data_IF_870959734974
#
_entry.id   IF_870959734974
#
_cell.length_a   1.000
_cell.length_b   1.000
_cell.length_c   1.000
_cell.angle_alpha   90.00
_cell.angle_beta   90.00
_cell.angle_gamma   90.00
#
_symmetry.space_group_name_H-M   'P 1'
#
loop_
_entity.id
_entity.type
_entity.pdbx_description
1 polymer ?
#
# COMPACT_ATOMS: atom_id res chain seq x y z
N UNK A 1 -4.80 6.76 -24.72
CA UNK A 1 -5.75 6.89 -23.59
C UNK A 1 -5.09 7.14 -22.42
N UNK A 2 -5.34 8.21 -21.71
CA UNK A 2 -4.48 8.09 -20.30
C UNK A 2 -4.51 7.01 -19.37
N UNK A 3 -3.68 6.39 -18.74
CA UNK A 3 -4.13 5.71 -17.49
C UNK A 3 -5.05 6.44 -16.49
N UNK A 4 -5.41 5.40 -15.37
CA UNK A 4 -5.81 6.15 -14.43
C UNK A 4 -5.19 5.37 -13.20
N UNK A 5 -4.48 6.66 -12.91
CA UNK A 5 -3.64 6.03 -11.73
C UNK A 5 -3.79 6.80 -10.24
N UNK A 6 -4.36 5.17 -9.33
CA UNK A 6 -5.41 6.04 -8.37
C UNK A 6 -4.47 5.76 -6.86
N UNK A 7 -4.53 5.86 -6.15
CA UNK A 7 -4.04 5.94 -4.72
C UNK A 7 -5.11 4.84 -3.99
N UNK A 8 -4.55 3.97 -3.13
CA UNK A 8 -5.52 3.42 -2.22
C UNK A 8 -4.39 3.71 -0.82
N UNK A 9 -5.23 3.47 0.31
CA UNK A 9 -5.07 3.83 1.78
C UNK A 9 -5.76 2.23 2.48
N UNK A 10 -4.38 1.41 2.98
CA UNK A 10 -5.53 0.37 3.96
C UNK A 10 -5.26 0.73 5.27
N UNK A 11 -7.19 1.26 5.10
CA UNK A 11 -7.01 1.26 6.90
C UNK A 11 -8.18 0.93 7.65
N UNK A 12 -8.06 0.19 8.48
CA UNK A 12 -9.05 -0.20 9.52
C UNK A 12 -8.87 -0.04 11.20
N UNK A 13 -9.95 0.36 12.13
CA UNK A 13 -9.87 0.33 13.18
C UNK A 13 -9.67 -0.86 14.21
N UNK A 14 -9.42 -1.92 13.49
CA UNK A 14 -9.45 -2.99 14.20
C UNK A 14 -7.77 -3.78 13.90
N UNK A 15 -7.04 -2.62 14.78
CA UNK A 15 -5.17 -3.03 14.76
C UNK A 15 -5.15 -3.36 15.99
N UNK A 16 -4.56 -5.20 15.43
CA UNK A 16 -3.66 -5.78 16.95
C UNK A 16 -2.70 -5.20 18.06
N UNK A 17 -1.89 -4.27 17.11
CA UNK A 17 -0.68 -3.26 18.31
C UNK A 17 -1.34 -2.17 19.07
N UNK A 18 -1.93 -1.66 18.13
CA UNK A 18 -3.20 -0.30 18.61
C UNK A 18 -4.69 0.01 17.98
N UNK A 19 -5.54 -0.17 18.61
CA UNK A 19 -7.27 -0.20 18.27
C UNK A 19 -6.97 1.18 17.78
N UNK A 20 -7.94 1.40 16.69
CA UNK A 20 -8.41 2.80 16.49
C UNK A 20 -6.96 3.62 16.01
N UNK A 21 -5.80 3.41 15.89
CA UNK A 21 -4.25 4.14 15.54
C UNK A 21 -5.03 5.08 13.97
N UNK A 22 -5.55 4.76 13.84
CA UNK A 22 -5.95 5.47 11.77
C UNK A 22 -6.53 6.83 12.27
N UNK A 23 -7.41 7.18 13.48
CA UNK A 23 -8.55 7.92 14.02
C UNK A 23 -7.81 8.66 15.16
N UNK A 24 -7.00 8.38 15.39
CA UNK A 24 -6.01 8.66 16.72
C UNK A 24 -5.52 10.38 16.22
N UNK A 25 -5.47 11.42 17.26
CA UNK A 25 -5.82 12.46 16.68
C UNK A 25 -4.39 13.05 16.90
N UNK A 26 -3.67 13.82 16.02
CA UNK A 26 -2.29 15.01 16.12
C UNK A 26 -2.99 16.42 15.97
N UNK A 27 -2.95 17.32 16.95
CA UNK A 27 -3.45 18.53 16.95
C UNK A 27 -5.13 18.43 16.35
N UNK A 28 -5.95 17.84 16.84
CA UNK A 28 -7.45 17.55 17.03
C UNK A 28 -7.33 16.92 15.39
N UNK A 29 -6.55 16.71 14.57
CA UNK A 29 -6.61 15.99 13.15
C UNK A 29 -6.29 14.80 13.28
N UNK A 30 -7.61 13.81 12.74
CA UNK A 30 -7.13 12.12 12.76
C UNK A 30 -5.80 11.55 11.91
N UNK A 31 -5.03 10.85 11.95
CA UNK A 31 -3.77 10.36 11.36
C UNK A 31 -3.77 10.01 9.78
N UNK A 32 -5.07 9.21 10.05
CA UNK A 32 -5.56 9.23 8.47
C UNK A 32 -5.96 10.31 7.68
N UNK A 33 -6.97 11.45 8.64
CA UNK A 33 -7.11 12.65 7.61
C UNK A 33 -5.38 13.18 7.02
N UNK A 34 -4.40 13.51 8.35
CA UNK A 34 -3.45 13.73 8.12
C UNK A 34 -2.90 13.32 6.77
N UNK A 35 -2.74 11.98 6.15
CA UNK A 35 -2.25 11.39 5.19
C UNK A 35 -2.85 11.70 4.28
N UNK A 36 -4.59 11.47 4.24
CA UNK A 36 -4.89 11.62 2.79
C UNK A 36 -4.48 13.33 2.37
N UNK A 37 -4.43 14.38 3.59
CA UNK A 37 -4.17 15.81 3.06
C UNK A 37 -2.64 16.07 2.11
N UNK A 38 -1.85 14.96 2.69
CA UNK A 38 -0.94 14.94 2.01
C UNK A 38 -0.67 14.31 1.01
N UNK A 39 -1.25 12.99 0.42
CA UNK A 39 -0.97 12.94 -0.64
C UNK A 39 -1.99 13.34 -1.97
N UNK A 40 -3.12 13.98 -1.30
CA UNK A 40 -4.03 15.29 -2.47
C UNK A 40 -2.93 15.59 -2.60
N UNK A 41 -1.87 16.48 -2.37
CA UNK A 41 -0.74 16.91 -3.21
C UNK A 41 0.14 16.57 -4.17
N UNK A 42 -0.05 15.06 -4.33
CA UNK A 42 0.83 14.58 -5.05
C UNK A 42 -0.45 15.26 -6.80
N UNK A 43 0.96 15.12 -7.98
CA UNK A 43 0.44 16.07 -9.32
C UNK A 43 0.15 14.36 -10.38
N UNK A 44 0.44 13.34 -9.57
CA UNK A 44 0.13 12.25 -10.93
C UNK A 44 -0.57 11.27 -10.60
N UNK A 45 -1.12 10.98 -9.82
CA UNK A 45 -2.66 10.53 -8.79
C UNK A 45 -3.80 11.15 -9.04
N UNK A 46 -4.85 10.43 -9.57
CA UNK A 46 -5.78 10.82 -10.40
C UNK A 46 -7.00 10.95 -8.65
N UNK A 47 -7.23 10.16 -8.18
CA UNK A 47 -8.31 9.73 -7.18
C UNK A 47 -7.50 8.74 -5.56
N UNK A 48 -7.77 9.16 -4.48
CA UNK A 48 -7.33 8.61 -3.42
C UNK A 48 -8.83 7.56 -3.17
N UNK A 49 -8.59 5.97 -2.70
CA UNK A 49 -8.85 5.33 -2.76
C UNK A 49 -9.28 4.57 -0.70
N UNK A 50 -9.80 4.92 0.24
CA UNK A 50 -9.15 4.33 1.33
C UNK A 50 -10.17 2.68 1.12
N UNK A 51 -9.45 1.78 1.70
CA UNK A 51 -10.00 0.68 1.36
C UNK A 51 -9.92 0.07 2.76
N UNK A 52 -11.19 -0.20 3.64
CA UNK A 52 -11.80 -0.22 5.08
C UNK A 52 -12.40 -1.53 5.19
N UNK A 53 -12.85 -2.32 6.21
CA UNK A 53 -13.46 -3.15 6.20
C UNK A 53 -15.14 -2.81 6.27
N UNK A 54 -16.01 -4.05 6.25
CA UNK A 54 -16.97 -4.13 6.32
C UNK A 54 -18.24 -4.15 7.85
N UNK A 55 -16.92 -4.02 8.87
CA UNK A 55 -17.61 -4.35 10.59
C UNK A 55 -17.69 -2.49 10.41
N UNK A 56 -18.88 -2.85 11.68
CA UNK A 56 -19.44 -1.57 12.15
C UNK A 56 -18.35 -0.40 13.19
N UNK A 57 -17.42 -1.08 13.25
CA UNK A 57 -16.45 0.14 13.74
C UNK A 57 -15.51 0.68 12.62
N UNK A 58 -15.67 0.55 11.23
CA UNK A 58 -14.89 1.27 10.29
C UNK A 58 -16.31 2.43 9.68
N UNK A 59 -17.19 2.42 10.55
CA UNK A 59 -18.36 3.24 9.89
C UNK A 59 -17.46 4.48 9.96
N UNK A 60 -16.66 5.07 10.75
CA UNK A 60 -15.94 6.30 11.59
C UNK A 60 -15.11 6.70 10.09
N UNK A 61 -14.63 5.60 9.84
CA UNK A 61 -13.69 6.04 8.14
C UNK A 61 -14.66 6.06 7.24
N UNK A 62 -15.22 5.26 6.87
CA UNK A 62 -15.99 5.96 5.99
C UNK A 62 -16.65 7.13 6.01
N UNK A 63 -16.93 7.71 7.07
CA UNK A 63 -18.01 8.81 7.83
C UNK A 63 -16.36 10.21 7.18
N UNK A 64 -15.26 9.97 7.64
CA UNK A 64 -14.20 10.52 7.35
C UNK A 64 -14.03 10.50 6.45
N UNK A 65 -14.04 9.78 5.50
CA UNK A 65 -13.81 9.77 3.91
C UNK A 65 -14.84 10.79 2.71
N UNK A 66 -16.24 10.58 3.61
CA UNK A 66 -17.12 11.78 2.52
C UNK A 66 -16.99 13.30 3.19
N UNK A 67 -16.31 12.93 4.75
CA UNK A 67 -16.11 14.18 4.85
C UNK A 67 -14.64 14.88 4.40
N UNK A 68 -13.44 14.29 3.74
CA UNK A 68 -12.81 14.78 3.12
C UNK A 68 -12.66 14.48 1.67
N UNK A 69 -14.00 14.50 1.32
CA UNK A 69 -14.06 14.17 -0.35
C UNK A 69 -13.62 13.07 -1.01
N UNK A 70 -12.80 11.96 -0.41
CA UNK A 70 -12.30 10.85 -1.02
C UNK A 70 -13.16 9.70 -0.80
N UNK A 71 -12.83 8.54 -2.05
CA UNK A 71 -13.01 7.13 -1.99
C UNK A 71 -13.39 6.57 -0.70
N UNK A 72 -14.25 5.69 -0.83
CA UNK A 72 -14.07 4.64 0.15
C UNK A 72 -14.78 3.24 -0.23
N UNK A 73 -14.09 2.36 0.24
CA UNK A 73 -14.34 0.93 -0.43
C UNK A 73 -14.42 0.05 0.97
N UNK A 74 -15.51 -0.86 1.16
CA UNK A 74 -15.15 -1.70 2.45
C UNK A 74 -15.59 -2.93 1.75
N UNK A 75 -14.85 -3.77 2.18
CA UNK A 75 -14.45 -5.13 1.81
C UNK A 75 -14.04 -6.32 3.22
N UNK A 76 -13.64 -7.34 2.52
CA UNK A 76 -12.89 -8.52 3.87
C UNK A 76 -12.27 -7.43 5.05
N UNK A 77 -11.89 -7.94 5.81
CA UNK A 77 -11.42 -8.05 7.14
C UNK A 77 -10.03 -8.43 6.73
N UNK A 78 -10.28 -10.18 6.44
CA UNK A 78 -9.21 -10.99 6.78
C UNK A 78 -8.40 -11.21 5.21
N UNK A 79 -8.88 -10.47 4.32
CA UNK A 79 -8.45 -10.53 2.72
C UNK A 79 -8.35 -9.29 2.41
N UNK A 80 -6.78 -8.67 3.05
CA UNK A 80 -6.45 -7.58 2.40
C UNK A 80 -6.40 -7.15 0.63
N UNK A 81 -5.58 -8.04 0.21
CA UNK A 81 -5.26 -8.47 -1.38
C UNK A 81 -6.32 -8.03 -1.70
N UNK A 82 -7.43 -8.97 -1.69
CA UNK A 82 -8.73 -8.75 -2.46
C UNK A 82 -9.17 -7.60 -2.00
N UNK A 83 -9.40 -7.27 -0.84
CA UNK A 83 -10.38 -6.11 -0.82
C UNK A 83 -9.68 -4.74 -1.64
N UNK A 84 -7.99 -4.44 -1.44
CA UNK A 84 -8.13 -3.57 -2.19
C UNK A 84 -7.97 -3.63 -3.59
N UNK A 85 -7.71 -4.82 -4.18
CA UNK A 85 -8.28 -5.35 -5.41
C UNK A 85 -9.61 -5.08 -6.33
N UNK A 86 -10.12 -5.10 -5.31
CA UNK A 86 -11.85 -4.81 -5.58
C UNK A 86 -12.07 -3.49 -5.29
N UNK A 87 -11.43 -2.84 -4.82
CA UNK A 87 -11.80 -1.04 -4.37
C UNK A 87 -10.66 -0.82 -5.99
N UNK A 88 -10.14 -1.01 -6.65
CA UNK A 88 -9.40 -0.42 -7.95
C UNK A 88 -10.02 -0.98 -9.43
N UNK A 89 -11.00 -2.09 -9.22
CA UNK A 89 -11.73 -2.78 -9.94
C UNK A 89 -13.16 -1.82 -9.91
N UNK A 90 -13.23 -1.70 -9.09
CA UNK A 90 -14.59 -0.95 -8.65
C UNK A 90 -14.13 0.62 -9.55
N UNK A 91 -13.02 1.17 -9.46
CA UNK A 91 -12.57 2.31 -9.46
C UNK A 91 -11.97 2.83 -11.11
N UNK A 92 -12.36 1.33 -11.22
CA UNK A 92 -11.50 1.57 -13.05
C UNK A 92 -9.90 1.90 -12.99
N UNK A 93 -8.62 1.91 -11.81
CA UNK A 93 -7.65 2.10 -12.04
C UNK A 93 -7.10 0.97 -12.76
N UNK A 94 -6.02 1.76 -13.64
CA UNK A 94 -4.88 0.75 -14.46
C UNK A 94 -3.77 0.71 -13.89
N UNK A 95 -3.13 1.89 -12.97
CA UNK A 95 -1.82 1.97 -11.89
C UNK A 95 -2.39 1.90 -10.63
N UNK A 96 -1.55 1.65 -9.78
CA UNK A 96 -2.03 1.48 -8.37
C UNK A 96 -0.94 2.05 -7.54
N UNK A 97 -1.17 2.89 -6.89
CA UNK A 97 -0.02 3.04 -5.72
C UNK A 97 -0.86 3.17 -4.05
N UNK A 98 0.07 2.04 -3.79
CA UNK A 98 -0.52 1.16 -2.86
C UNK A 98 0.33 2.17 -1.21
N UNK A 99 -0.49 2.38 -0.62
CA UNK A 99 0.15 2.86 0.97
C UNK A 99 -0.88 1.89 2.14
N UNK A 100 -0.48 1.29 3.44
CA UNK A 100 -1.06 1.84 4.57
C UNK A 100 -1.20 3.01 5.26
N UNK A 101 -2.02 3.05 6.31
CA UNK A 101 -2.75 3.39 7.14
C UNK A 101 -2.46 4.44 7.89
N UNK A 102 -1.10 3.74 8.11
CA UNK A 102 -0.39 4.45 9.52
C UNK A 102 0.70 5.00 9.21
N UNK A 103 1.11 5.60 7.98
CA UNK A 103 2.13 6.46 7.56
C UNK A 103 1.39 8.16 7.55
N UNK A 104 1.31 8.71 8.59
CA UNK A 104 0.49 9.67 8.37
C UNK A 104 1.45 10.88 7.88
N UNK A 105 2.99 10.94 7.81
CA UNK A 105 3.77 11.61 6.92
C UNK A 105 4.53 11.10 5.63
N UNK A 106 3.41 10.67 5.25
CA UNK A 106 3.70 10.32 3.61
C UNK A 106 4.63 11.57 2.45
N UNK A 107 5.14 11.62 1.92
CA UNK A 107 5.97 12.52 1.32
C UNK A 107 5.06 12.63 0.06
N UNK A 108 3.91 13.99 -0.80
CA UNK A 108 3.54 13.48 -2.00
C UNK A 108 4.38 13.56 -3.39
N UNK A 109 6.08 14.24 -3.36
CA UNK A 109 7.10 14.19 -4.09
C UNK A 109 7.38 13.02 -4.27
N UNK A 110 7.37 11.95 -3.15
CA UNK A 110 8.00 10.68 -2.98
C UNK A 110 6.68 9.51 -3.86
N UNK A 111 5.72 9.77 -3.88
CA UNK A 111 4.86 9.59 -4.33
C UNK A 111 4.84 9.86 -5.96
N UNK A 112 4.71 11.02 -6.28
CA UNK A 112 5.21 11.26 -7.82
C UNK A 112 6.28 10.57 -8.19
N UNK A 113 7.51 10.46 -7.64
CA UNK A 113 8.93 9.68 -7.87
C UNK A 113 8.54 8.04 -7.93
N UNK A 114 7.93 7.79 -7.46
CA UNK A 114 7.78 6.19 -7.84
C UNK A 114 7.07 5.94 -8.73
N UNK A 115 5.77 6.79 -8.89
CA UNK A 115 4.89 6.76 -10.59
C UNK A 115 5.64 6.96 -11.32
N UNK A 116 6.11 8.28 -11.27
CA UNK A 116 7.09 8.64 -12.39
C UNK A 116 8.33 7.51 -12.95
N UNK A 117 9.16 7.01 -11.87
CA UNK A 117 9.77 5.74 -12.15
C UNK A 117 9.33 4.88 -13.17
N UNK A 118 8.00 4.42 -12.17
CA UNK A 118 6.94 3.01 -13.09
C UNK A 118 6.69 3.46 -14.49
N UNK A 119 6.06 4.91 -14.56
CA UNK A 119 5.85 5.14 -15.99
C UNK A 119 6.43 5.00 -16.75
N UNK A 120 8.11 5.76 -16.53
CA UNK A 120 9.20 5.49 -17.43
C UNK A 120 10.01 4.64 -17.41
N UNK A 121 9.59 2.81 -17.30
CA UNK A 121 10.56 1.95 -17.18
C UNK A 121 9.69 0.49 -17.23
N UNK A 122 10.31 -0.33 -17.45
CA UNK A 122 9.93 -1.72 -17.74
C UNK A 122 9.48 -2.49 -16.45
N UNK A 123 9.58 -2.17 -15.40
CA UNK A 123 9.28 -2.71 -14.09
C UNK A 123 8.42 -3.34 -13.72
N UNK A 124 7.98 -4.34 -13.07
CA UNK A 124 6.98 -4.71 -12.61
C UNK A 124 5.88 -4.00 -11.02
N UNK A 125 7.02 -4.09 -10.63
CA UNK A 125 6.75 -3.04 -9.38
C UNK A 125 7.89 -2.01 -8.92
N UNK A 126 7.25 -1.00 -8.62
CA UNK A 126 8.53 0.09 -8.31
C UNK A 126 8.13 0.21 -6.57
N UNK A 127 9.00 0.44 -5.72
CA UNK A 127 8.91 1.14 -4.16
C UNK A 127 10.05 1.62 -3.56
N UNK A 128 10.26 2.29 -2.45
CA UNK A 128 11.23 2.66 -1.86
C UNK A 128 11.27 2.28 -0.61
N UNK A 129 10.51 1.18 0.23
CA UNK A 129 10.57 0.69 1.30
C UNK A 129 12.07 -1.21 0.78
N UNK A 130 13.09 -1.14 1.06
CA UNK A 130 13.85 -1.99 1.60
C UNK A 130 13.24 -2.97 2.39
N UNK A 131 13.28 -4.28 1.88
CA UNK A 131 13.05 -5.36 2.81
C UNK A 131 14.31 -5.90 4.27
N UNK A 132 15.03 -5.16 3.55
CA UNK A 132 16.10 -5.68 4.94
C UNK A 132 17.01 -4.41 5.30
N UNK A 133 18.08 -4.17 6.53
CA UNK A 133 19.12 -3.58 6.88
C UNK A 133 19.42 -2.29 5.94
N UNK A 134 19.04 -2.22 4.78
CA UNK A 134 19.25 -1.37 3.98
C UNK A 134 18.23 -0.44 3.43
N UNK A 135 17.31 -0.26 4.44
CA UNK A 135 15.95 0.75 4.40
C UNK A 135 17.00 2.39 3.96
N UNK A 136 16.58 3.41 3.40
CA UNK A 136 16.89 4.55 3.65
C UNK A 136 16.09 5.45 3.71
N UNK A 137 14.96 5.06 3.35
CA UNK A 137 13.58 5.90 4.34
C UNK A 137 13.18 6.02 5.38
N UNK A 138 12.89 6.73 6.28
CA UNK A 138 11.64 6.62 7.64
C UNK A 138 10.58 5.59 7.45
N UNK A 139 10.97 4.43 8.49
CA UNK A 139 9.54 3.63 8.42
C UNK A 139 8.51 5.03 8.79
N UNK A 140 7.61 4.23 7.86
CA UNK A 140 5.86 5.47 7.50
C UNK A 140 5.92 5.67 6.65
N UNK A 141 6.97 5.68 5.67
CA UNK A 141 6.77 6.88 4.16
C UNK A 141 7.02 5.99 2.86
N UNK A 142 6.44 4.16 3.20
CA UNK A 142 6.78 3.21 2.12
C UNK A 142 5.45 4.01 1.19
N UNK A 143 5.58 3.31 0.09
CA UNK A 143 4.89 3.47 -1.51
C UNK A 143 5.38 2.86 -2.50
N UNK A 144 4.52 2.07 -2.84
CA UNK A 144 4.01 0.93 -3.72
C UNK A 144 3.65 1.41 -4.81
N UNK A 145 4.13 0.76 -6.03
CA UNK A 145 3.56 1.34 -7.35
C UNK A 145 3.51 -0.08 -8.60
N UNK A 146 2.35 -0.59 -8.84
CA UNK A 146 2.38 -1.54 -9.74
C UNK A 146 0.68 -1.54 -10.54
N UNK A 147 0.83 -2.38 -11.26
CA UNK A 147 -0.45 -2.33 -12.62
C UNK A 147 -1.50 -3.20 -11.18
N UNK A 148 -2.78 -2.52 -11.97
CA UNK A 148 -4.07 -3.87 -11.59
C UNK A 148 -3.69 -5.03 -12.00
N UNK A 149 -3.30 -5.02 -13.00
CA UNK A 149 -3.28 -6.23 -13.74
C UNK A 149 -1.70 -7.16 -13.34
N UNK A 150 -1.19 -6.91 -12.53
CA UNK A 150 -0.25 -7.47 -11.42
C UNK A 150 -0.93 -7.98 -10.87
N UNK A 151 -1.88 -7.25 -9.74
CA UNK A 151 -2.38 -7.49 -8.60
C UNK A 151 -3.92 -8.25 -8.90
N UNK A 152 -4.48 -8.26 -10.22
CA UNK A 152 -5.19 -10.15 -10.57
C UNK A 152 -4.50 -10.86 -10.55
N UNK A 153 -3.32 -11.19 -11.54
CA UNK A 153 -2.31 -12.23 -11.25
C UNK A 153 -2.16 -12.83 -10.25
N UNK A 154 -1.53 -11.65 -9.24
CA UNK A 154 -0.68 -12.08 -7.54
C UNK A 154 -2.38 -12.43 -6.87
N UNK A 155 -3.47 -12.25 -6.87
CA UNK A 155 -4.50 -12.72 -6.32
C UNK A 155 -5.14 -13.96 -6.96
N UNK A 156 -5.13 -14.21 -8.11
CA UNK A 156 -5.37 -15.73 -8.39
C UNK A 156 -4.15 -16.26 -8.03
N UNK A 157 -2.74 -16.29 -8.26
CA UNK A 157 -1.41 -17.05 -7.51
C UNK A 157 -1.38 -17.61 -6.08
N UNK A 158 -1.87 -16.21 -5.36
CA UNK A 158 -1.70 -16.62 -3.80
C UNK A 158 -3.14 -17.00 -3.24
N UNK A 159 -3.91 -18.01 -3.75
CA UNK A 159 -5.27 -18.31 -3.20
C UNK A 159 -5.06 -19.36 -2.75
N UNK A 160 -4.17 -20.11 -2.97
CA UNK A 160 -3.73 -21.42 -1.84
C UNK A 160 -1.92 -21.89 -2.04
N UNK A 161 -1.78 -22.27 -0.88
CA UNK A 161 -0.15 -22.68 -0.72
C UNK A 161 0.27 -23.46 -2.07
N UNK A 162 -0.63 -24.74 -2.65
CA UNK A 162 -0.44 -25.20 -3.72
C UNK A 162 -0.03 -24.59 -4.93
N UNK A 163 -0.96 -23.45 -5.44
CA UNK A 163 -0.39 -22.65 -6.45
C UNK A 163 0.63 -21.47 -6.08
N UNK A 164 1.19 -21.25 -4.94
CA UNK A 164 2.20 -20.57 -4.03
C UNK A 164 3.59 -21.89 -4.18
N UNK A 165 3.56 -22.88 -4.06
CA UNK A 165 4.27 -23.67 -4.36
C UNK A 165 4.88 -24.20 -5.49
N UNK A 166 3.73 -24.41 -6.02
CA UNK A 166 4.36 -24.68 -7.44
C UNK A 166 5.08 -23.37 -8.44
N UNK A 167 5.18 -22.72 -8.07
CA UNK A 167 5.57 -21.18 -8.64
C UNK A 167 6.82 -20.60 -8.10
N UNK A 168 7.45 -20.61 -6.84
CA UNK A 168 8.18 -20.48 -6.11
C UNK A 168 9.03 -21.78 -5.42
N UNK A 169 10.23 -21.81 -6.37
CA UNK A 169 11.10 -23.44 -5.63
C UNK A 169 11.95 -23.17 -4.48
N UNK A 170 12.01 -21.88 -3.97
CA UNK A 170 12.54 -21.50 -2.96
C UNK A 170 12.06 -20.64 -2.38
N UNK A 171 10.78 -20.41 -1.53
CA UNK A 171 10.24 -19.73 -0.20
C UNK A 171 11.82 -19.08 0.64
N UNK A 172 12.32 -18.26 0.45
CA UNK A 172 13.51 -17.58 1.80
C UNK A 172 12.35 -17.46 2.92
N UNK A 173 11.90 -18.11 3.50
CA UNK A 173 11.08 -18.35 4.71
C UNK A 173 11.53 -16.95 5.77
N UNK A 174 11.36 -15.86 5.53
CA UNK A 174 11.90 -14.99 6.54
C UNK A 174 11.03 -15.16 7.91
N UNK A 175 11.93 -15.28 9.03
CA UNK A 175 11.08 -15.28 10.36
C UNK A 175 9.89 -14.59 10.90
N UNK A 176 9.51 -14.48 10.41
CA UNK A 176 7.83 -13.30 10.95
C UNK A 176 7.47 -14.08 12.01
N UNK A 177 6.54 -13.80 12.65
CA UNK A 177 5.46 -13.74 14.32
C UNK A 177 4.43 -14.81 13.45
N UNK A 178 4.23 -14.80 11.82
CA UNK A 178 3.02 -15.63 11.04
C UNK A 178 3.24 -16.74 11.35
N UNK A 179 1.88 -17.77 11.56
CA UNK A 179 2.11 -19.27 11.56
C UNK A 179 1.46 -19.78 10.34
N UNK A 180 0.37 -18.54 9.61
CA UNK A 180 0.43 -19.48 8.29
C UNK A 180 1.18 -18.58 6.88
N UNK A 181 1.73 -18.90 5.96
CA UNK A 181 2.34 -18.32 4.88
C UNK A 181 1.24 -18.07 3.93
N UNK A 182 0.32 -19.05 3.70
CA UNK A 182 -1.28 -18.18 2.90
C UNK A 182 -1.60 -17.00 3.38
N UNK A 183 -1.96 -16.92 4.63
CA UNK A 183 -2.32 -15.17 4.94
C UNK A 183 -1.18 -14.31 4.82
N UNK A 184 -0.32 -14.54 4.99
CA UNK A 184 0.55 -13.34 4.98
C UNK A 184 0.64 -12.47 3.65
N UNK A 185 0.15 -13.38 2.31
CA UNK A 185 0.46 -12.51 1.27
C UNK A 185 -1.10 -12.11 0.82
N UNK A 186 -1.82 -12.73 1.50
CA UNK A 186 -3.33 -12.20 1.54
C UNK A 186 -3.32 -10.93 2.48
N UNK A 187 -2.82 -10.92 3.38
CA UNK A 187 -3.03 -9.87 4.54
C UNK A 187 -2.14 -8.40 3.94
N UNK A 188 -0.73 -8.75 3.31
CA UNK A 188 0.34 -7.50 2.88
C UNK A 188 0.41 -8.00 0.94
N UNK A 189 -0.70 -6.74 0.69
CA UNK A 189 -0.59 -7.00 -0.86
C UNK A 189 1.02 -7.01 -1.55
N UNK A 190 1.94 -6.11 -1.25
CA UNK A 190 3.38 -6.22 -1.74
C UNK A 190 4.25 -7.30 -1.25
N UNK A 191 3.72 -7.98 -0.41
CA UNK A 191 5.13 -8.65 0.00
C UNK A 191 5.44 -9.97 -1.39
N UNK A 192 4.18 -10.46 -1.96
CA UNK A 192 4.53 -11.54 -2.75
C UNK A 192 5.63 -11.58 -4.12
N UNK A 193 5.31 -9.73 -4.38
CA UNK A 193 5.88 -8.72 -5.23
C UNK A 193 7.01 -9.21 -4.57
N UNK A 194 7.61 -8.22 -3.88
CA UNK A 194 8.43 -8.26 -2.99
C UNK A 194 9.49 -9.54 -2.68
N UNK A 195 9.02 -10.82 -2.57
CA UNK A 195 9.92 -12.25 -1.55
C UNK A 195 9.77 -13.37 -3.15
N UNK A 196 8.58 -13.28 -3.68
CA UNK A 196 8.98 -14.44 -4.54
C UNK A 196 9.97 -14.08 -6.03
N UNK A 197 10.70 -13.00 -6.10
CA UNK A 197 11.85 -12.96 -7.11
C UNK A 197 11.53 -13.26 -8.72
N UNK A 198 10.04 -13.44 -8.87
CA UNK A 198 9.21 -13.72 -9.88
C UNK A 198 8.98 -11.98 -11.21
N UNK A 199 9.30 -11.11 -10.06
CA UNK A 199 9.05 -9.65 -10.88
C UNK A 199 10.17 -8.69 -11.14
N UNK A 200 10.14 -8.11 -11.91
CA UNK A 200 11.14 -6.55 -12.32
C UNK A 200 10.51 -5.97 -11.07
N UNK A 201 11.72 -5.66 -9.86
CA UNK A 201 11.51 -4.74 -8.97
C UNK A 201 12.04 -3.63 -9.06
N UNK A 202 12.09 -2.27 -8.58
CA UNK A 202 13.01 -1.42 -8.35
C UNK A 202 12.71 -1.05 -6.97
N UNK A 203 13.77 -0.07 -6.68
CA UNK A 203 13.42 0.57 -4.76
C UNK A 203 14.09 1.71 -5.26
N UNK A 204 13.21 2.78 -5.24
CA UNK A 204 13.53 3.96 -5.27
C UNK A 204 14.31 4.32 -4.30
N UNK A 205 15.94 4.93 -4.18
CA UNK A 205 16.53 5.32 -3.41
C UNK A 205 16.37 7.04 -3.10
N UNK A 206 16.77 7.71 -1.69
CA UNK A 206 16.90 8.91 -1.36
C UNK A 206 17.75 9.61 -2.17
N UNK A 207 17.35 10.71 -2.46
CA UNK A 207 18.91 11.79 -3.20
C UNK A 207 19.52 12.33 -2.42
N UNK A 208 21.23 11.99 -2.00
CA UNK A 208 21.81 12.82 -2.00
C UNK A 208 21.24 13.55 -0.39
N UNK A 209 20.75 14.75 -0.75
CA UNK A 209 20.41 15.89 -0.09
C UNK A 209 19.13 15.24 0.92
N UNK A 210 18.53 14.19 1.29
CA UNK A 210 17.62 14.05 1.87
C UNK A 210 18.38 12.98 3.20
N UNK A 211 19.56 12.44 2.90
CA UNK A 211 20.30 11.71 3.73
C UNK A 211 21.22 13.13 4.40
N UNK A 212 21.18 14.22 4.20
CA UNK A 212 21.35 15.15 5.47
C UNK A 212 20.76 15.76 5.99
N UNK A 213 19.69 15.40 6.70
CA UNK A 213 18.66 15.42 8.18
C UNK A 213 19.62 16.25 9.00
N UNK A 214 19.66 17.56 9.23
CA UNK A 214 20.51 18.06 10.42
C UNK A 214 20.59 16.88 11.84
N UNK A 215 21.58 16.47 11.95
CA UNK A 215 21.39 16.12 13.79
C UNK A 215 20.37 16.90 14.23
N UNK A 216 19.34 16.47 14.99
CA UNK A 216 18.17 16.84 15.75
C UNK A 216 19.06 16.87 17.52
#
# INVERSE_FOLDING_TARGET
MNQVINLSIEARMNSYRLPGKVLKKVNNMPLLAIQIKRCKKSKLINDIIVATTKNKEDDQIDKLCSELGVKCFRGSENDVLHRVLSAHQKHKSDIIVELTGDNPLQDPKLIDECVDKYLNSDFDFVNNGALDENRLYPDGMDVAVFSRKLLEKIEFETRSMEEIKKKIKNIKVYKTSYQNVDNRYREHVILYMKTSGLFKTYCVMPSKSILQWPEL
#
